data_IF_762781177175
#
_entry.id   IF_762781177175
#
_cell.length_a   1.000
_cell.length_b   1.000
_cell.length_c   1.000
_cell.angle_alpha   90.00
_cell.angle_beta   90.00
_cell.angle_gamma   90.00
#
_symmetry.space_group_name_H-M   'P 1'
#
loop_
_entity.id
_entity.type
_entity.pdbx_description
1 polymer ?
#
# COMPACT_ATOMS: atom_id res chain seq x y z
N UNK A 1 -2.77 -77.60 -37.37
CA UNK A 1 -2.90 -77.77 -36.24
C UNK A 1 -1.88 -77.06 -35.30
N UNK A 2 -2.74 -76.33 -34.26
CA UNK A 2 -2.06 -75.28 -33.41
C UNK A 2 -0.60 -75.61 -32.59
N UNK A 3 0.14 -74.86 -32.35
CA UNK A 3 1.01 -74.74 -31.27
C UNK A 3 0.91 -73.06 -30.82
N UNK A 4 0.70 -73.17 -29.92
CA UNK A 4 0.55 -72.17 -28.33
C UNK A 4 1.95 -71.11 -28.16
N UNK A 5 1.91 -69.68 -28.15
CA UNK A 5 3.03 -69.54 -26.99
C UNK A 5 3.13 -69.71 -25.71
N UNK A 6 4.26 -69.66 -25.35
CA UNK A 6 4.23 -68.31 -24.32
C UNK A 6 5.42 -67.91 -23.60
N UNK A 7 5.90 -66.90 -24.10
CA UNK A 7 7.10 -65.98 -22.91
C UNK A 7 6.45 -64.83 -21.91
N UNK A 8 6.69 -64.81 -20.69
CA UNK A 8 7.60 -64.77 -20.10
C UNK A 8 7.24 -63.60 -19.67
N UNK A 9 6.82 -62.85 -18.59
CA UNK A 9 7.08 -61.57 -17.80
C UNK A 9 8.57 -61.40 -17.13
N UNK A 10 8.91 -60.36 -17.93
CA UNK A 10 10.05 -59.64 -16.94
C UNK A 10 10.00 -58.26 -16.08
N UNK A 11 10.17 -58.71 -15.20
CA UNK A 11 10.04 -57.66 -14.24
C UNK A 11 11.71 -57.03 -14.37
N UNK A 12 11.84 -55.71 -14.65
CA UNK A 12 12.89 -55.01 -14.33
C UNK A 12 13.29 -54.23 -13.26
N UNK A 13 13.89 -54.65 -11.93
CA UNK A 13 14.49 -53.91 -11.57
C UNK A 13 14.90 -52.20 -11.20
N UNK A 14 14.19 -51.46 -10.98
CA UNK A 14 14.36 -50.35 -10.31
C UNK A 14 15.45 -49.63 -10.26
N UNK A 15 17.13 -49.53 -10.35
CA UNK A 15 17.93 -49.26 -9.92
C UNK A 15 18.02 -47.18 -9.29
N UNK A 16 18.43 -47.10 -7.87
CA UNK A 16 18.50 -46.33 -7.14
C UNK A 16 19.65 -45.01 -7.80
N UNK A 17 19.48 -44.76 -8.58
CA UNK A 17 21.03 -43.91 -9.17
C UNK A 17 20.43 -42.32 -9.32
N UNK A 18 20.97 -41.82 -8.62
CA UNK A 18 21.85 -40.18 -8.62
C UNK A 18 20.11 -38.96 -8.90
N UNK A 19 19.82 -39.00 -7.65
CA UNK A 19 19.39 -37.37 -7.55
C UNK A 19 20.18 -36.53 -8.07
N UNK A 20 19.85 -34.90 -8.64
CA UNK A 20 20.37 -33.65 -8.89
C UNK A 20 20.85 -33.02 -7.85
N UNK A 21 22.21 -33.52 -7.39
CA UNK A 21 23.16 -32.10 -6.62
C UNK A 21 22.61 -30.71 -7.04
N UNK A 22 21.92 -30.20 -5.56
CA UNK A 22 21.59 -28.83 -5.84
C UNK A 22 23.00 -28.16 -6.21
N UNK A 23 22.90 -27.58 -7.59
CA UNK A 23 24.01 -26.40 -7.90
C UNK A 23 24.09 -25.07 -7.13
N UNK A 24 25.58 -25.16 -6.21
CA UNK A 24 25.69 -23.81 -5.95
C UNK A 24 25.22 -23.03 -6.54
N UNK A 25 25.23 -21.53 -6.12
CA UNK A 25 25.03 -20.15 -6.49
C UNK A 25 26.89 -19.96 -6.85
N UNK A 26 26.77 -19.09 -7.84
CA UNK A 26 28.04 -18.39 -8.26
C UNK A 26 28.27 -18.06 -6.69
N UNK A 27 29.39 -18.32 -6.49
CA UNK A 27 30.55 -18.04 -5.36
C UNK A 27 31.55 -16.41 -5.35
N UNK A 28 30.45 -15.89 -5.35
CA UNK A 28 31.25 -14.36 -4.80
C UNK A 28 32.13 -14.05 -3.99
N UNK A 29 33.02 -13.85 -4.81
CA UNK A 29 34.75 -13.82 -3.80
C UNK A 29 34.77 -12.75 -2.75
N UNK A 30 33.77 -12.61 -1.90
CA UNK A 30 34.07 -11.54 -0.29
C UNK A 30 35.20 -11.15 -0.34
N UNK A 31 34.95 -10.07 0.23
CA UNK A 31 36.34 -9.22 0.00
C UNK A 31 36.91 -9.43 1.80
N UNK A 32 37.66 -9.32 2.02
CA UNK A 32 38.58 -9.59 3.74
C UNK A 32 37.16 -8.49 4.40
N UNK A 33 36.69 -7.76 4.62
CA UNK A 33 35.67 -7.15 5.36
C UNK A 33 34.79 -7.71 5.15
N UNK A 34 33.88 -8.27 3.71
CA UNK A 34 32.94 -8.87 4.27
C UNK A 34 32.73 -10.43 4.38
N UNK A 35 33.73 -11.27 4.16
CA UNK A 35 34.22 -12.03 5.30
C UNK A 35 33.79 -11.77 6.76
N UNK A 36 34.96 -10.98 7.24
CA UNK A 36 34.26 -10.68 9.09
C UNK A 36 33.55 -9.91 9.30
N UNK A 37 32.59 -9.16 7.81
CA UNK A 37 31.53 -8.77 8.01
C UNK A 37 29.95 -10.08 8.59
N UNK A 38 30.14 -11.22 7.24
CA UNK A 38 29.43 -12.41 7.25
C UNK A 38 29.69 -13.12 8.40
N UNK A 39 30.96 -13.23 9.44
CA UNK A 39 31.12 -13.62 10.75
C UNK A 39 30.27 -13.04 11.44
N UNK A 40 30.18 -11.47 11.58
CA UNK A 40 29.57 -10.93 12.82
C UNK A 40 27.58 -10.96 11.86
N UNK A 41 27.71 -10.91 11.41
CA UNK A 41 26.11 -11.54 10.68
C UNK A 41 25.61 -12.79 11.25
N UNK A 42 26.30 -13.85 10.52
CA UNK A 42 26.11 -15.05 11.45
C UNK A 42 26.05 -15.14 13.44
N UNK A 43 26.78 -14.25 13.47
CA UNK A 43 26.96 -14.45 15.08
C UNK A 43 25.79 -13.74 15.90
N UNK A 44 25.41 -12.84 15.58
CA UNK A 44 23.98 -11.67 15.76
C UNK A 44 23.16 -12.65 15.47
N UNK A 45 23.19 -13.43 14.32
CA UNK A 45 21.16 -14.24 14.18
C UNK A 45 21.56 -15.21 14.83
N UNK A 46 22.88 -16.48 15.48
CA UNK A 46 22.86 -17.44 16.35
C UNK A 46 22.62 -16.95 17.81
N UNK A 47 22.78 -15.37 18.57
CA UNK A 47 22.96 -15.20 19.56
C UNK A 47 21.68 -14.33 19.34
N UNK A 48 20.65 -14.10 18.57
CA UNK A 48 19.52 -13.09 18.25
C UNK A 48 19.49 -11.83 18.34
N UNK A 49 21.13 -11.35 18.75
CA UNK A 49 20.94 -10.30 18.82
C UNK A 49 20.67 -8.89 17.84
N UNK A 50 19.24 -8.41 17.88
CA UNK A 50 18.71 -7.88 16.96
C UNK A 50 19.21 -6.50 16.96
N UNK A 51 19.52 -5.77 17.81
CA UNK A 51 20.60 -4.41 17.67
C UNK A 51 21.62 -4.64 16.55
N UNK A 52 22.22 -5.45 17.02
CA UNK A 52 23.46 -5.89 16.17
C UNK A 52 22.85 -6.20 14.99
N UNK A 53 22.06 -6.86 14.59
CA UNK A 53 21.57 -7.21 13.42
C UNK A 53 21.01 -5.84 12.19
N UNK A 54 20.16 -5.45 12.68
CA UNK A 54 19.77 -3.43 12.90
C UNK A 54 21.06 -2.82 11.98
N UNK A 55 22.07 -3.10 13.34
CA UNK A 55 23.21 -2.25 12.85
C UNK A 55 23.95 -2.54 11.47
N UNK A 56 24.35 -4.10 11.32
CA UNK A 56 24.88 -5.02 10.59
C UNK A 56 23.85 -4.56 9.01
N UNK A 57 22.45 -4.68 9.02
CA UNK A 57 21.91 -4.22 7.70
C UNK A 57 21.99 -2.94 7.52
N UNK A 58 21.90 -1.89 8.00
CA UNK A 58 22.32 -0.49 7.96
C UNK A 58 23.85 0.00 7.35
N UNK A 59 24.50 -1.23 7.54
CA UNK A 59 26.13 -0.87 7.26
C UNK A 59 25.88 -1.47 5.90
N UNK A 60 26.86 -0.70 5.10
CA UNK A 60 27.48 -1.13 3.85
C UNK A 60 27.44 -1.98 3.41
N UNK A 61 26.63 -2.54 2.16
CA UNK A 61 26.31 -3.93 1.61
C UNK A 61 25.39 -4.96 2.39
N UNK A 62 24.74 -4.01 3.46
CA UNK A 62 23.61 -4.29 4.11
C UNK A 62 23.82 -6.06 4.30
N UNK A 63 23.12 -7.24 4.31
CA UNK A 63 23.47 -8.11 4.79
C UNK A 63 24.31 -9.46 4.42
N UNK A 64 24.64 -8.98 3.03
CA UNK A 64 25.15 -9.25 2.51
C UNK A 64 25.02 -10.65 1.14
N UNK A 65 24.33 -11.70 1.43
CA UNK A 65 23.89 -12.85 1.12
C UNK A 65 22.67 -13.40 1.33
N UNK A 66 21.50 -13.60 0.42
CA UNK A 66 20.51 -14.40 0.29
C UNK A 66 20.88 -15.48 1.74
N UNK A 67 21.73 -16.19 1.63
CA UNK A 67 21.73 -17.59 2.98
C UNK A 67 22.06 -16.41 4.33
N UNK A 68 22.58 -15.64 4.90
CA UNK A 68 22.18 -14.72 5.87
C UNK A 68 21.27 -14.22 6.23
N UNK A 69 20.52 -13.68 4.84
CA UNK A 69 19.32 -13.14 4.95
C UNK A 69 17.94 -14.08 5.80
N UNK A 70 17.86 -15.39 5.14
CA UNK A 70 17.54 -16.50 5.18
C UNK A 70 16.71 -16.83 7.13
N UNK A 71 17.98 -16.18 7.50
CA UNK A 71 18.65 -15.94 9.38
C UNK A 71 18.17 -14.98 9.67
N UNK A 72 18.09 -13.95 9.09
CA UNK A 72 18.11 -12.36 9.40
C UNK A 72 16.96 -11.98 9.58
N UNK A 73 16.69 -12.00 8.07
CA UNK A 73 15.02 -11.36 7.93
C UNK A 73 13.85 -12.18 9.06
N UNK A 74 13.68 -13.29 9.33
CA UNK A 74 12.56 -13.74 10.29
C UNK A 74 13.16 -13.12 11.59
N UNK A 75 13.94 -12.95 11.67
CA UNK A 75 14.36 -12.38 13.34
C UNK A 75 14.05 -11.02 13.24
N UNK A 76 14.64 -10.06 12.07
CA UNK A 76 14.10 -8.46 11.87
C UNK A 76 12.56 -8.57 12.12
N UNK A 77 12.04 -9.32 11.45
CA UNK A 77 10.57 -9.11 11.66
C UNK A 77 9.93 -10.03 12.71
N UNK A 78 11.06 -11.03 13.97
CA UNK A 78 10.15 -10.93 14.87
C UNK A 78 9.47 -12.14 14.98
N UNK A 79 9.42 -13.11 13.57
CA UNK A 79 8.72 -14.21 13.17
C UNK A 79 9.17 -15.47 14.35
N UNK A 80 7.98 -15.88 15.39
CA UNK A 80 7.95 -16.74 16.52
C UNK A 80 7.61 -18.35 15.52
N UNK A 81 7.79 -18.91 16.66
CA UNK A 81 7.54 -20.46 15.97
C UNK A 81 6.35 -21.06 15.74
N UNK A 82 4.78 -19.98 17.22
CA UNK A 82 3.92 -20.24 17.30
C UNK A 82 3.29 -19.52 15.42
N UNK A 83 4.06 -18.53 14.99
CA UNK A 83 3.41 -18.08 13.92
C UNK A 83 3.20 -19.12 12.64
N UNK A 84 3.62 -20.17 12.55
CA UNK A 84 3.92 -21.57 11.89
C UNK A 84 2.58 -22.34 12.30
N UNK A 85 1.39 -22.31 11.49
CA UNK A 85 0.48 -23.31 11.03
C UNK A 85 -0.03 -24.33 11.03
N UNK A 86 -0.32 -25.50 11.42
CA UNK A 86 -0.08 -26.72 11.45
C UNK A 86 -1.38 -27.66 10.32
N UNK A 87 -2.40 -26.46 10.15
CA UNK A 87 -3.25 -26.61 9.33
C UNK A 87 -2.90 -26.17 7.70
N UNK A 88 -3.40 -27.15 7.09
CA UNK A 88 -2.89 -26.10 5.24
C UNK A 88 -3.59 -25.63 4.70
N UNK A 89 -3.18 -24.54 4.17
CA UNK A 89 -4.41 -23.05 3.75
C UNK A 89 -4.98 -23.68 2.82
N UNK A 90 -4.46 -24.97 2.38
CA UNK A 90 -5.69 -25.09 0.98
C UNK A 90 -7.10 -25.65 1.67
N UNK A 91 -7.18 -26.05 2.85
CA UNK A 91 -8.69 -26.68 3.53
C UNK A 91 -9.31 -25.12 3.97
N UNK A 92 -8.76 -24.12 3.86
CA UNK A 92 -9.50 -22.74 4.33
C UNK A 92 -9.99 -21.90 3.37
N UNK A 93 -10.95 -21.30 3.84
CA UNK A 93 -11.99 -21.02 3.00
C UNK A 93 -11.15 -19.90 1.80
N UNK A 94 -11.59 -20.16 0.53
CA UNK A 94 -10.78 -19.07 -0.37
C UNK A 94 -11.10 -17.70 -0.40
N UNK A 95 -10.06 -16.76 -0.68
CA UNK A 95 -9.97 -15.64 -0.14
C UNK A 95 -10.66 -15.25 -1.02
N UNK A 96 -11.24 -13.68 -1.26
CA UNK A 96 -11.84 -12.83 -2.37
C UNK A 96 -11.33 -12.15 -3.22
N UNK A 97 -9.59 -11.97 -3.54
CA UNK A 97 -8.54 -11.25 -4.18
C UNK A 97 -8.28 -12.35 -4.93
N UNK A 98 -8.46 -14.22 -4.89
CA UNK A 98 -7.61 -14.50 -5.61
C UNK A 98 -7.41 -14.71 -7.20
N UNK A 99 -8.26 -14.13 -7.68
CA UNK A 99 -8.51 -13.80 -9.04
C UNK A 99 -7.13 -12.83 -8.88
N UNK A 100 -7.07 -12.15 -8.81
CA UNK A 100 -6.65 -10.31 -8.68
C UNK A 100 -4.94 -11.34 -8.50
N UNK A 101 -4.41 -11.89 -7.22
CA UNK A 101 -3.50 -12.67 -7.45
C UNK A 101 -3.16 -13.75 -8.53
N UNK A 102 -4.08 -14.39 -9.14
CA UNK A 102 -3.28 -14.78 -10.63
C UNK A 102 -2.89 -14.58 -11.92
N UNK A 103 -3.88 -12.99 -11.96
CA UNK A 103 -3.62 -11.91 -12.81
C UNK A 103 -2.59 -11.73 -12.57
N UNK A 104 -1.97 -10.83 -11.33
CA UNK A 104 -0.89 -10.51 -10.96
C UNK A 104 0.55 -11.11 -11.01
N UNK A 105 0.37 -12.52 -10.47
CA UNK A 105 1.88 -13.74 -10.66
C UNK A 105 1.86 -14.07 -11.56
N UNK A 106 0.93 -13.99 -12.97
CA UNK A 106 1.18 -14.45 -14.60
C UNK A 106 1.89 -13.23 -14.80
N UNK A 107 2.12 -11.79 -13.97
CA UNK A 107 3.07 -11.29 -14.69
C UNK A 107 4.57 -11.45 -13.93
N UNK A 108 4.88 -12.15 -13.00
CA UNK A 108 5.69 -11.71 -12.17
C UNK A 108 7.08 -12.35 -12.52
N UNK A 109 8.30 -12.20 -12.34
CA UNK A 109 9.69 -12.75 -12.23
C UNK A 109 10.21 -12.19 -13.66
N UNK A 110 9.54 -11.38 -14.21
CA UNK A 110 10.56 -10.40 -15.62
C UNK A 110 11.70 -9.73 -15.46
N UNK A 111 11.92 -9.54 -14.23
CA UNK A 111 13.56 -8.52 -14.12
C UNK A 111 14.53 -10.20 -13.90
N UNK A 112 14.19 -10.52 -13.38
CA UNK A 112 15.03 -11.73 -12.14
C UNK A 112 14.01 -12.96 -11.42
N UNK A 113 14.58 -14.11 -11.15
CA UNK A 113 16.07 -14.31 -11.81
C UNK A 113 16.56 -14.41 -13.15
N UNK A 114 17.67 -14.01 -13.20
CA UNK A 114 18.14 -14.30 -14.90
C UNK A 114 18.52 -15.52 -14.98
N UNK A 115 18.57 -15.99 -16.21
CA UNK A 115 18.78 -17.52 -16.58
C UNK A 115 18.08 -18.28 -16.33
N UNK A 116 17.05 -18.82 -15.88
CA UNK A 116 15.55 -19.74 -15.87
C UNK A 116 15.41 -19.76 -16.83
N UNK A 117 15.32 -21.37 -16.78
CA UNK A 117 13.51 -21.63 -17.90
C UNK A 117 12.71 -21.40 -17.91
N UNK A 118 11.38 -21.52 -18.89
CA UNK A 118 10.27 -21.48 -18.61
C UNK A 118 9.25 -22.34 -17.54
N UNK A 119 9.92 -23.70 -17.68
CA UNK A 119 9.47 -24.45 -16.71
C UNK A 119 9.93 -23.96 -15.27
N UNK A 120 10.83 -23.48 -15.01
CA UNK A 120 10.90 -22.81 -13.83
C UNK A 120 10.15 -21.45 -13.43
N UNK A 121 10.50 -21.01 -14.04
CA UNK A 121 9.80 -20.01 -13.97
C UNK A 121 7.74 -19.95 -13.71
N UNK A 122 7.92 -20.76 -14.06
CA UNK A 122 5.99 -21.23 -14.43
C UNK A 122 5.95 -21.91 -12.85
N UNK A 123 7.49 -22.38 -12.27
CA UNK A 123 7.31 -23.02 -11.01
C UNK A 123 7.31 -21.83 -9.87
N UNK A 124 7.99 -20.95 -10.07
CA UNK A 124 8.07 -20.05 -9.23
C UNK A 124 6.75 -19.29 -9.29
N UNK A 125 6.07 -19.04 -10.07
CA UNK A 125 4.66 -18.22 -10.20
C UNK A 125 3.37 -19.38 -9.65
N UNK A 126 3.72 -20.89 -9.60
CA UNK A 126 2.94 -21.44 -8.60
C UNK A 126 3.32 -21.17 -7.47
N UNK A 127 4.92 -21.48 -6.92
CA UNK A 127 5.10 -21.04 -5.48
C UNK A 127 4.74 -19.76 -4.94
N UNK A 128 4.67 -18.69 -5.70
CA UNK A 128 4.61 -16.76 -5.53
C UNK A 128 2.79 -17.28 -5.21
N UNK A 129 2.16 -17.47 -6.00
CA UNK A 129 0.55 -18.13 -5.95
C UNK A 129 0.81 -18.59 -4.35
N UNK A 130 1.16 -19.80 -4.43
CA UNK A 130 0.77 -20.52 -2.79
C UNK A 130 1.35 -19.72 -1.70
N UNK A 131 2.41 -18.99 -1.56
CA UNK A 131 2.51 -18.16 -0.54
C UNK A 131 1.79 -17.14 -0.12
N UNK A 132 1.41 -16.37 -1.42
CA UNK A 132 0.63 -15.35 -1.24
C UNK A 132 -0.67 -15.77 -0.39
N UNK A 133 -1.29 -16.73 -0.93
CA UNK A 133 -2.75 -17.79 -0.91
C UNK A 133 -2.49 -17.93 0.76
N UNK A 134 -1.60 -18.61 1.42
CA UNK A 134 -1.18 -19.15 2.25
C UNK A 134 -1.90 -17.96 3.20
N UNK A 135 -0.79 -16.81 2.97
CA UNK A 135 -1.22 -15.46 3.96
C UNK A 135 -2.74 -15.09 3.56
N UNK A 136 -3.04 -15.03 2.93
CA UNK A 136 -4.39 -14.41 2.65
C UNK A 136 -5.57 -15.03 2.92
N UNK A 137 -5.53 -16.42 2.73
CA UNK A 137 -6.41 -17.07 3.65
C UNK A 137 -6.84 -17.45 5.11
N UNK A 138 -5.38 -17.39 5.93
CA UNK A 138 -5.09 -17.65 7.19
C UNK A 138 -5.54 -15.69 7.43
N UNK A 139 -5.26 -14.96 7.06
CA UNK A 139 -5.35 -13.30 7.57
C UNK A 139 -6.94 -13.05 5.99
N UNK A 140 -8.23 -13.36 6.17
CA UNK A 140 -9.26 -12.80 5.37
C UNK A 140 -9.56 -11.68 5.52
N UNK A 141 -8.68 -11.10 6.60
CA UNK A 141 -9.31 -9.18 6.75
C UNK A 141 -8.37 -8.32 5.82
N UNK A 142 -7.24 -8.63 5.35
CA UNK A 142 -6.27 -8.48 4.33
C UNK A 142 -7.24 -8.13 3.50
N UNK A 143 -7.01 -6.85 2.39
CA UNK A 143 -7.04 -7.08 0.89
C UNK A 143 -5.56 -6.83 0.57
N UNK A 144 -5.60 -7.52 -1.00
CA UNK A 144 -4.81 -7.60 -1.54
C UNK A 144 -4.83 -5.86 -2.27
N UNK A 145 -3.26 -6.04 -2.39
CA UNK A 145 -3.16 -4.62 -3.63
C UNK A 145 -2.03 -5.01 -4.75
N UNK A 146 -2.58 -4.48 -5.75
CA UNK A 146 -1.95 -4.60 -7.20
C UNK A 146 -0.46 -4.28 -6.80
N UNK A 147 0.80 -4.97 -6.96
CA UNK A 147 2.01 -4.99 -6.27
C UNK A 147 2.28 -5.59 -5.17
N UNK A 148 1.55 -5.98 -4.52
CA UNK A 148 1.65 -7.14 -3.12
C UNK A 148 2.63 -8.26 -3.73
N UNK A 149 2.35 -8.77 -5.24
CA UNK A 149 3.24 -9.65 -5.65
C UNK A 149 4.99 -9.36 -5.87
N UNK A 150 5.05 -8.39 -6.17
CA UNK A 150 6.83 -7.52 -6.21
C UNK A 150 7.62 -7.49 -4.97
N UNK A 151 6.80 -8.05 -3.54
CA UNK A 151 7.05 -7.64 -3.04
C UNK A 151 7.30 -9.30 -1.99
N UNK A 152 6.46 -10.26 -2.58
CA UNK A 152 6.12 -11.50 -1.85
C UNK A 152 7.35 -12.11 -2.86
N UNK A 153 7.31 -11.80 -4.41
CA UNK A 153 8.91 -12.72 -4.51
C UNK A 153 9.78 -12.63 -4.51
N UNK A 154 10.39 -11.27 -3.92
CA UNK A 154 12.10 -11.09 -2.87
C UNK A 154 11.84 -12.29 -2.07
N UNK A 155 11.11 -12.21 -1.24
CA UNK A 155 10.75 -13.05 -0.17
C UNK A 155 11.04 -14.33 -0.66
N UNK A 156 10.12 -14.75 -1.37
CA UNK A 156 10.21 -15.92 -2.08
C UNK A 156 11.68 -16.63 -2.37
N UNK A 157 12.13 -15.89 -3.32
CA UNK A 157 13.50 -16.29 -4.12
C UNK A 157 14.66 -16.38 -2.85
N UNK A 158 14.16 -15.39 -1.40
CA UNK A 158 15.68 -15.48 -0.60
C UNK A 158 14.93 -16.58 0.71
N UNK A 159 14.20 -16.35 0.99
CA UNK A 159 13.66 -17.69 2.25
C UNK A 159 13.43 -18.95 1.40
N UNK A 160 12.23 -18.74 0.03
CA UNK A 160 11.98 -19.97 -0.31
C UNK A 160 10.15 -20.27 0.04
N UNK A 161 9.73 -21.18 -0.13
CA UNK A 161 8.49 -21.61 0.05
C UNK A 161 7.87 -21.62 1.11
N UNK A 162 8.64 -22.81 1.81
CA UNK A 162 8.25 -22.70 3.23
C UNK A 162 8.81 -22.06 4.51
N UNK A 163 9.29 -21.21 4.89
CA UNK A 163 9.84 -20.02 5.25
C UNK A 163 8.96 -18.88 5.01
N UNK A 164 9.03 -18.58 3.88
CA UNK A 164 8.65 -17.06 3.70
C UNK A 164 7.02 -16.73 3.52
N UNK A 165 6.05 -17.62 3.97
CA UNK A 165 4.52 -17.71 4.45
C UNK A 165 4.72 -16.94 6.06
N UNK A 166 5.01 -17.36 7.23
CA UNK A 166 4.99 -16.59 8.21
C UNK A 166 5.90 -15.44 8.35
N UNK A 167 7.28 -14.93 7.36
CA UNK A 167 7.44 -13.95 7.57
C UNK A 167 6.79 -12.74 6.56
N UNK A 168 5.85 -13.10 5.50
CA UNK A 168 5.31 -12.28 4.95
C UNK A 168 3.95 -12.07 5.52
N UNK A 169 3.10 -12.94 6.30
CA UNK A 169 2.29 -12.31 7.30
C UNK A 169 2.73 -11.53 8.09
N UNK A 170 3.81 -11.59 8.93
CA UNK A 170 4.11 -10.40 9.86
C UNK A 170 4.58 -9.18 9.32
N UNK A 171 5.17 -9.22 7.88
CA UNK A 171 5.38 -8.35 7.16
C UNK A 171 4.02 -7.61 7.21
N UNK A 172 2.97 -7.99 6.25
CA UNK A 172 1.81 -7.70 6.04
C UNK A 172 0.82 -7.04 6.85
N UNK A 173 1.09 -7.95 8.55
CA UNK A 173 0.14 -7.29 9.30
C UNK A 173 0.89 -6.23 10.54
N UNK A 174 2.08 -6.29 10.55
CA UNK A 174 2.60 -5.37 11.05
C UNK A 174 3.94 -4.14 10.54
N UNK A 175 4.12 -4.30 9.09
CA UNK A 175 4.88 -3.34 8.47
C UNK A 175 4.26 -2.90 7.24
N UNK A 176 3.35 -3.52 6.75
CA UNK A 176 2.79 -3.04 5.31
C UNK A 176 1.26 -3.28 5.38
N UNK A 177 0.62 -3.40 6.67
CA UNK A 177 -0.74 -3.38 6.90
C UNK A 177 -1.55 -2.09 6.17
N UNK A 178 -0.86 -0.85 6.21
CA UNK A 178 -1.93 -0.01 5.91
C UNK A 178 -2.23 -0.07 3.86
N UNK A 179 -1.26 -0.83 3.32
CA UNK A 179 -1.30 -1.12 2.28
C UNK A 179 -2.85 -1.86 1.65
N UNK A 180 -3.03 -3.03 2.71
CA UNK A 180 -3.82 -4.20 2.57
C UNK A 180 -5.39 -3.62 3.43
N UNK A 181 -5.49 -2.58 3.45
CA UNK A 181 -7.19 -2.10 3.71
C UNK A 181 -7.31 -2.03 2.55
N UNK A 182 -9.21 -2.16 2.74
CA UNK A 182 -10.52 -2.15 1.88
C UNK A 182 -9.86 -1.43 0.90
N UNK A 183 -9.31 -0.18 1.26
CA UNK A 183 -8.91 1.12 0.00
C UNK A 183 -7.24 1.51 0.54
N UNK A 184 -6.70 2.61 -0.70
CA UNK A 184 -5.52 2.83 -0.49
C UNK A 184 -5.44 4.03 0.22
N UNK A 185 -6.39 4.50 0.73
CA UNK A 185 -6.56 6.18 1.51
C UNK A 185 -5.66 6.11 2.65
N UNK A 186 -5.23 4.91 3.60
CA UNK A 186 -4.11 4.75 4.58
C UNK A 186 -2.77 4.96 4.05
N UNK A 187 -2.66 4.06 2.47
CA UNK A 187 -1.81 4.05 1.78
C UNK A 187 -1.05 5.83 1.69
N UNK A 188 -1.91 6.49 1.40
CA UNK A 188 -1.95 7.33 0.58
C UNK A 188 -2.27 8.70 1.52
N UNK A 189 -2.31 8.63 2.89
CA UNK A 189 -2.04 9.38 3.85
C UNK A 189 -0.91 9.47 4.70
N UNK A 190 0.05 8.07 4.16
CA UNK A 190 1.30 8.19 4.60
C UNK A 190 2.38 8.52 3.62
N UNK A 191 2.07 8.75 2.05
CA UNK A 191 2.67 9.00 1.28
C UNK A 191 2.26 11.18 1.34
N UNK A 192 1.12 11.47 2.11
CA UNK A 192 1.23 12.79 2.00
C UNK A 192 2.52 13.57 3.42
N UNK A 193 3.23 12.54 4.16
CA UNK A 193 4.20 12.67 4.68
C UNK A 193 5.24 13.59 3.93
N UNK A 194 5.68 13.02 2.55
CA UNK A 194 6.88 13.57 1.94
C UNK A 194 6.37 15.43 1.90
N UNK A 195 4.87 15.64 1.69
CA UNK A 195 4.73 17.33 1.67
C UNK A 195 5.90 17.99 3.03
N UNK A 196 5.31 17.44 4.01
CA UNK A 196 6.02 18.55 5.10
C UNK A 196 7.23 18.11 5.26
N UNK A 197 7.96 16.58 4.74
CA UNK A 197 9.57 15.93 4.47
C UNK A 197 10.01 17.34 3.85
N UNK A 198 9.81 17.72 2.55
CA UNK A 198 9.39 18.58 1.63
C UNK A 198 9.84 20.16 2.25
N UNK A 199 8.95 20.60 2.20
CA UNK A 199 8.31 21.69 3.21
C UNK A 199 10.02 21.82 4.29
N UNK A 200 10.56 21.02 4.49
CA UNK A 200 11.23 21.35 5.85
C UNK A 200 12.89 21.28 5.09
N UNK A 201 13.29 20.43 4.08
CA UNK A 201 14.31 19.83 3.92
C UNK A 201 14.97 21.09 2.33
N UNK A 202 13.65 21.16 1.78
CA UNK A 202 14.11 21.75 0.41
C UNK A 202 12.78 22.99 0.27
N UNK A 203 12.12 24.04 1.10
CA UNK A 203 11.47 25.00 0.62
C UNK A 203 11.05 25.55 -0.86
N UNK A 204 12.34 25.28 -1.43
CA UNK A 204 12.24 26.28 -2.88
C UNK A 204 12.08 24.89 -3.77
N UNK A 205 12.53 23.45 -3.82
CA UNK A 205 11.74 22.54 -4.34
C UNK A 205 10.36 22.49 -3.89
N UNK A 206 9.91 22.62 -2.91
CA UNK A 206 8.64 22.00 -2.62
C UNK A 206 7.89 22.83 -2.91
N UNK A 207 8.18 24.49 -3.12
CA UNK A 207 7.03 25.55 -3.98
C UNK A 207 6.96 24.87 -5.36
N UNK A 208 7.95 24.46 -5.90
CA UNK A 208 7.90 23.93 -7.54
C UNK A 208 6.94 22.82 -7.45
N UNK A 209 7.25 22.26 -6.62
CA UNK A 209 6.48 20.53 -6.62
C UNK A 209 4.71 20.75 -6.93
N UNK A 210 4.12 19.51 -7.47
CA UNK A 210 2.73 19.86 -7.71
C UNK A 210 2.07 19.45 -6.29
N UNK A 211 0.70 20.45 -6.06
CA UNK A 211 -0.15 20.61 -4.94
C UNK A 211 -0.85 19.28 -4.84
N UNK A 212 -1.21 18.63 -5.84
CA UNK A 212 -1.92 17.24 -5.76
C UNK A 212 -1.26 16.53 -4.73
N UNK A 213 -2.24 15.58 -5.04
CA UNK A 213 -2.11 13.89 -3.81
C UNK A 213 -0.87 13.21 -4.39
N UNK A 214 0.20 12.80 -3.71
CA UNK A 214 1.47 12.23 -4.34
C UNK A 214 1.62 11.04 -4.81
N UNK A 215 0.53 10.67 -5.22
CA UNK A 215 0.23 10.07 -5.99
C UNK A 215 1.29 8.70 -6.62
N UNK A 216 2.31 9.93 -7.06
CA UNK A 216 3.86 9.70 -8.10
C UNK A 216 4.75 8.84 -7.14
N UNK A 217 4.27 8.95 -6.25
CA UNK A 217 5.07 8.10 -4.88
C UNK A 217 4.39 6.27 -4.90
N UNK A 218 2.75 6.33 -4.98
CA UNK A 218 2.30 5.00 -4.63
C UNK A 218 3.48 3.59 -5.02
N UNK A 219 3.86 3.95 -6.48
CA UNK A 219 4.25 2.66 -6.83
C UNK A 219 5.77 2.03 -6.14
N UNK A 220 6.25 3.24 -5.74
CA UNK A 220 7.89 3.04 -5.20
C UNK A 220 7.33 2.38 -4.15
N UNK A 221 6.38 3.13 -3.25
CA UNK A 221 6.14 3.20 -1.78
C UNK A 221 5.74 2.05 -1.31
N UNK A 222 4.61 1.37 -1.82
CA UNK A 222 3.81 0.59 -1.82
C UNK A 222 4.44 -0.73 -1.81
N UNK A 223 4.87 -1.13 -2.81
CA UNK A 223 5.79 -2.01 -3.49
C UNK A 223 7.85 -2.38 -2.81
N UNK A 224 7.49 -1.56 -1.39
CA UNK A 224 9.14 -1.19 -1.19
C UNK A 224 10.25 -1.42 -2.03
N UNK A 225 9.82 -0.64 -3.19
CA UNK A 225 11.13 -0.14 -4.22
C UNK A 225 10.81 -1.65 -4.88
N UNK A 226 10.78 -2.39 -4.76
CA UNK A 226 10.59 -3.96 -5.95
C UNK A 226 9.87 -3.56 -7.05
N UNK A 227 9.28 -2.71 -6.97
CA UNK A 227 8.26 -2.92 -8.75
C UNK A 227 9.29 -1.50 -9.46
N UNK A 228 10.23 -0.68 -8.89
CA UNK A 228 10.79 0.60 -9.56
C UNK A 228 12.56 0.26 -9.87
N UNK A 229 13.03 -0.83 -8.76
CA UNK A 229 14.28 -0.96 -8.80
C UNK A 229 14.32 -2.45 -9.65
N UNK A 230 15.23 -2.46 -10.61
CA UNK A 230 15.40 -3.69 -11.19
C UNK A 230 16.60 -4.71 -10.66
N UNK A 231 18.17 -4.19 -10.27
CA UNK A 231 18.82 -5.05 -10.03
C UNK A 231 18.20 -5.70 -8.65
N UNK A 232 18.15 -6.90 -8.83
CA UNK A 232 17.65 -8.25 -7.11
C UNK A 232 18.64 -7.95 -6.23
N UNK A 233 20.37 -7.51 -6.48
CA UNK A 233 21.38 -7.28 -5.43
C UNK A 233 20.72 -5.88 -5.20
N UNK A 234 20.21 -4.34 -5.37
CA UNK A 234 19.79 -3.67 -4.75
C UNK A 234 18.37 -3.63 -4.55
N UNK A 235 17.76 -4.80 -4.80
CA UNK A 235 16.09 -4.67 -3.94
C UNK A 235 16.21 -5.66 -2.58
N UNK A 236 17.38 -6.51 -2.83
CA UNK A 236 17.44 -7.35 -1.56
C UNK A 236 18.38 -6.36 -0.46
N UNK A 237 19.27 -5.66 -0.92
CA UNK A 237 19.93 -4.20 -0.04
C UNK A 237 18.79 -3.71 0.13
N UNK A 238 17.88 -2.69 -0.20
CA UNK A 238 16.95 -2.24 0.32
C UNK A 238 16.09 -2.89 1.27
N UNK A 239 15.33 -4.07 1.21
CA UNK A 239 14.77 -4.57 2.09
C UNK A 239 15.49 -5.41 3.43
N UNK A 240 16.86 -5.06 3.28
CA UNK A 240 17.50 -5.37 4.89
C UNK A 240 17.61 -4.00 5.25
N UNK A 241 17.56 -3.14 5.01
CA UNK A 241 17.35 -1.55 5.12
C UNK A 241 16.33 -1.66 6.02
N UNK A 242 15.00 -1.61 4.87
CA UNK A 242 13.35 -2.22 5.44
C UNK A 242 12.71 -2.43 6.78
N UNK A 243 13.57 -3.21 6.91
CA UNK A 243 13.42 -4.61 7.89
C UNK A 243 13.87 -4.27 8.83
N UNK A 244 15.05 -3.57 8.78
CA UNK A 244 15.84 -3.47 10.28
C UNK A 244 15.22 -1.92 10.59
N UNK A 245 14.64 -1.00 10.43
CA UNK A 245 14.18 0.18 10.25
C UNK A 245 12.74 0.80 10.87
N UNK A 246 12.22 2.18 10.93
CA UNK A 246 10.66 2.07 11.26
C UNK A 246 10.29 2.48 10.15
N UNK A 247 8.88 1.75 10.25
CA UNK A 247 7.71 1.31 9.17
C UNK A 247 7.53 2.95 8.04
N UNK A 248 8.35 3.63 8.62
CA UNK A 248 8.18 5.70 7.72
C UNK A 248 9.26 5.16 6.52
N UNK A 249 10.33 4.22 6.74
CA UNK A 249 11.65 4.57 6.25
C UNK A 249 11.19 4.35 4.66
N UNK A 250 10.58 3.96 3.66
CA UNK A 250 10.26 4.24 2.61
C UNK A 250 9.63 4.91 1.61
N UNK A 251 9.03 6.13 2.59
CA UNK A 251 8.67 7.23 2.08
C UNK A 251 9.85 8.48 2.17
N UNK A 252 10.41 8.26 3.71
CA UNK A 252 11.88 8.83 3.87
C UNK A 252 12.66 8.11 2.38
N UNK A 253 12.85 7.41 1.70
CA UNK A 253 13.55 6.76 0.81
C UNK A 253 13.22 7.24 -0.56
N UNK A 254 12.16 7.78 -0.54
CA UNK A 254 11.26 7.85 -2.03
C UNK A 254 11.83 9.82 -1.53
N UNK A 255 11.69 10.26 -0.72
CA UNK A 255 12.05 11.93 -0.22
C UNK A 255 13.69 11.86 -0.42
N UNK A 256 14.41 10.92 -0.37
CA UNK A 256 15.62 11.31 -0.85
C UNK A 256 16.03 11.47 -2.31
N UNK A 257 15.64 10.36 -2.58
CA UNK A 257 15.18 9.89 -4.21
C UNK A 257 14.90 10.90 -5.00
N UNK A 258 13.70 11.57 -4.24
CA UNK A 258 13.10 13.11 -4.95
C UNK A 258 14.04 14.14 -4.80
N UNK A 259 14.95 14.22 -3.41
CA UNK A 259 15.91 15.67 -3.43
C UNK A 259 16.93 15.76 -4.15
N UNK A 260 17.57 14.20 -4.34
CA UNK A 260 18.92 14.01 -5.27
C UNK A 260 18.45 13.86 -6.60
N UNK A 261 17.62 14.41 -6.96
CA UNK A 261 17.28 15.10 -8.49
C UNK A 261 16.76 16.76 -8.41
N UNK A 262 16.75 17.34 -7.35
CA UNK A 262 16.74 18.52 -7.26
C UNK A 262 17.09 19.29 -8.04
N UNK A 263 17.85 19.43 -8.68
CA UNK A 263 18.62 20.57 -9.75
C UNK A 263 17.66 20.16 -11.22
N UNK A 264 17.59 19.01 -11.26
CA UNK A 264 16.57 18.46 -13.07
C UNK A 264 15.59 18.56 -12.48
N UNK A 265 14.81 18.58 -11.32
CA UNK A 265 13.34 18.73 -11.11
C UNK A 265 13.28 20.38 -11.12
N UNK A 266 13.89 21.15 -10.88
CA UNK A 266 13.93 22.45 -10.76
C UNK A 266 13.98 23.01 -12.36
N UNK A 267 14.40 22.59 -13.57
CA UNK A 267 14.46 23.30 -14.64
C UNK A 267 13.59 23.46 -15.49
N UNK A 268 12.80 21.72 -15.04
CA UNK A 268 11.05 21.33 -15.68
C UNK A 268 10.71 22.66 -15.48
N UNK A 269 9.90 23.48 -16.25
CA UNK A 269 9.00 24.56 -16.12
C UNK A 269 7.72 24.85 -15.36
N UNK A 270 7.34 25.31 -14.84
CA UNK A 270 6.06 25.14 -13.57
C UNK A 270 5.17 25.00 -14.19
N UNK A 271 4.93 25.19 -15.68
CA UNK A 271 3.50 24.96 -16.63
C UNK A 271 3.62 23.48 -16.95
N UNK A 272 4.83 22.41 -16.83
CA UNK A 272 5.02 21.42 -17.69
C UNK A 272 4.82 20.54 -15.95
N UNK A 273 2.99 20.86 -15.55
CA UNK A 273 3.01 19.45 -14.19
C UNK A 273 2.81 18.07 -14.71
N UNK A 274 2.69 17.92 -15.67
CA UNK A 274 2.82 16.57 -15.93
C UNK A 274 3.92 15.81 -16.26
N UNK A 275 4.54 16.70 -16.47
CA UNK A 275 6.28 16.39 -16.73
C UNK A 275 6.69 16.04 -15.68
N UNK A 276 6.71 17.39 -14.75
CA UNK A 276 7.34 17.14 -13.60
C UNK A 276 6.72 16.03 -12.56
N UNK A 277 5.75 15.73 -12.88
CA UNK A 277 5.17 14.25 -12.12
C UNK A 277 5.74 13.40 -12.27
N UNK A 278 5.30 12.76 -13.88
CA UNK A 278 6.35 11.73 -14.27
C UNK A 278 8.00 11.95 -14.02
N UNK A 279 8.57 12.89 -13.57
CA UNK A 279 9.51 12.90 -13.41
C UNK A 279 10.44 12.29 -11.92
N UNK A 280 9.33 12.86 -11.25
CA UNK A 280 9.46 12.64 -9.56
C UNK A 280 8.78 11.15 -9.09
N UNK A 281 8.12 10.48 -10.35
CA UNK A 281 8.44 8.85 -10.20
C UNK A 281 9.22 7.92 -10.50
N UNK A 282 10.27 8.83 -11.61
CA UNK A 282 11.27 7.98 -11.63
C UNK A 282 12.80 7.62 -10.80
N UNK A 283 13.51 6.83 -11.22
CA UNK A 283 14.31 6.87 -9.99
C UNK A 283 15.71 7.31 -10.92
N UNK A 284 16.90 8.46 -10.36
CA UNK A 284 17.90 8.76 -10.91
C UNK A 284 18.74 8.01 -11.57
N UNK A 285 19.31 8.33 -12.23
CA UNK A 285 20.21 7.13 -13.51
C UNK A 285 22.05 7.95 -13.36
N UNK A 286 22.59 6.91 -12.69
CA UNK A 286 22.95 5.94 -12.03
C UNK A 286 22.16 5.84 -10.95
N UNK A 287 21.55 4.62 -10.32
CA UNK A 287 20.48 4.84 -9.26
C UNK A 287 21.78 4.34 -8.15
N UNK A 288 22.29 4.96 -7.13
CA UNK A 288 23.37 4.32 -6.37
C UNK A 288 22.58 4.14 -4.81
N UNK A 289 22.24 2.59 -4.80
CA UNK A 289 21.53 2.25 -2.96
C UNK A 289 22.00 2.94 -2.28
N UNK A 290 23.19 3.06 -2.06
CA UNK A 290 24.17 2.99 -0.67
C UNK A 290 24.05 4.64 -0.33
N UNK A 291 24.15 5.34 -1.40
CA UNK A 291 23.78 6.73 -0.93
C UNK A 291 22.36 7.19 -0.82
N UNK A 292 21.90 6.68 -1.23
CA UNK A 292 20.40 7.04 -1.05
C UNK A 292 19.89 6.38 0.40
N UNK A 293 20.23 5.10 1.29
CA UNK A 293 20.65 4.69 2.01
C UNK A 293 20.49 6.07 3.42
N UNK A 294 22.35 6.11 2.50
CA UNK A 294 22.73 7.15 3.84
C UNK A 294 21.83 8.41 3.71
N UNK A 295 21.35 8.96 2.65
CA UNK A 295 20.42 10.49 3.01
C UNK A 295 19.26 9.87 3.14
N UNK A 296 18.80 8.81 3.03
CA UNK A 296 17.53 8.29 3.95
C UNK A 296 17.66 8.55 5.59
N UNK A 297 18.76 7.82 5.97
CA UNK A 297 19.14 7.95 7.49
C UNK A 297 19.19 9.65 8.23
N UNK A 298 20.15 10.38 7.05
CA UNK A 298 20.66 11.84 7.42
C UNK A 298 19.46 12.43 7.22
N UNK A 299 18.56 12.52 6.68
CA UNK A 299 17.20 13.48 6.35
C UNK A 299 15.96 12.59 7.38
N UNK A 300 15.84 11.43 8.04
CA UNK A 300 15.38 10.84 9.28
C UNK A 300 15.47 11.32 10.42
N UNK A 301 16.81 11.01 10.99
CA UNK A 301 17.46 12.28 11.68
C UNK A 301 16.98 13.21 12.23
N UNK A 302 17.36 14.14 11.46
CA UNK A 302 16.83 15.40 11.28
C UNK A 302 15.43 16.01 11.25
N UNK A 303 14.76 14.77 10.23
CA UNK A 303 13.61 15.61 10.47
C UNK A 303 12.30 14.58 10.47
N UNK A 304 12.46 13.33 11.22
CA UNK A 304 11.63 12.42 12.35
C UNK A 304 9.83 13.02 12.27
N UNK A 305 9.26 12.34 11.61
CA UNK A 305 7.72 12.46 11.37
C UNK A 305 6.99 13.29 12.52
N UNK A 306 7.25 13.13 13.67
CA UNK A 306 6.55 13.24 14.79
C UNK A 306 7.15 14.95 15.39
N UNK A 307 8.49 15.33 14.83
CA UNK A 307 8.74 16.25 14.98
C UNK A 307 8.62 17.56 14.16
N UNK A 308 8.12 16.86 13.06
CA UNK A 308 7.41 17.84 12.05
C UNK A 308 6.19 19.12 12.25
N UNK A 309 5.43 18.45 13.33
CA UNK A 309 4.45 19.14 14.02
C UNK A 309 3.06 19.56 12.97
N UNK A 310 3.31 18.83 11.62
CA UNK A 310 2.24 18.32 10.96
C UNK A 310 1.32 18.14 11.07
N UNK A 311 0.19 19.07 9.78
CA UNK A 311 -1.55 18.02 10.17
C UNK A 311 -1.34 16.47 9.48
N UNK A 312 -0.58 16.45 8.32
CA UNK A 312 -0.51 15.39 7.76
C UNK A 312 -0.11 13.76 8.99
N UNK A 313 0.90 14.34 9.44
CA UNK A 313 1.07 13.63 10.55
C UNK A 313 0.13 13.42 11.97
N UNK A 314 -0.50 14.33 12.00
CA UNK A 314 -1.87 14.36 12.66
C UNK A 314 -2.62 13.26 12.37
N UNK A 315 -3.06 13.54 11.28
CA UNK A 315 -4.19 13.00 10.79
C UNK A 315 -4.01 11.37 10.30
N UNK A 316 -2.52 10.68 10.19
CA UNK A 316 -2.53 9.12 10.23
C UNK A 316 -2.72 8.44 11.58
N UNK A 317 -3.87 7.60 11.13
CA UNK A 317 -4.63 7.07 12.33
C UNK A 317 -3.36 6.33 13.67
N UNK A 318 -3.97 6.29 14.85
CA UNK A 318 -2.89 5.59 15.81
C UNK A 318 -2.60 4.22 15.51
N UNK A 319 -3.73 3.94 14.73
CA UNK A 319 -3.74 2.05 14.17
C UNK A 319 -2.85 1.58 13.06
N UNK A 320 -2.02 2.95 12.42
CA UNK A 320 -1.14 2.36 11.42
C UNK A 320 -0.08 2.04 11.49
N UNK A 321 0.48 1.47 10.70
CA UNK A 321 2.09 1.24 11.29
C UNK A 321 3.00 1.78 11.66
N UNK A 322 2.49 3.04 11.67
CA UNK A 322 3.46 3.79 11.22
C UNK A 322 3.29 4.21 13.08
N UNK A 323 2.30 4.23 13.68
CA UNK A 323 2.27 4.58 15.26
C UNK A 323 2.58 3.05 15.72
N UNK A 324 1.40 2.33 15.34
CA UNK A 324 1.38 0.96 16.26
C UNK A 324 2.47 0.13 15.97
N UNK A 325 3.08 -0.13 15.41
CA UNK A 325 4.36 -1.00 15.14
C UNK A 325 5.54 0.08 14.52
N UNK A 326 5.80 1.32 14.88
CA UNK A 326 6.57 2.21 14.12
C UNK A 326 7.88 1.72 14.46
N UNK A 327 8.78 1.43 15.68
CA UNK A 327 9.90 0.59 15.36
C UNK A 327 9.81 -0.79 15.27
N UNK A 328 10.96 -1.61 15.37
CA UNK A 328 11.28 -2.70 15.18
C UNK A 328 11.37 -3.57 16.81
N UNK A 329 11.07 -2.82 17.56
CA UNK A 329 11.18 -3.06 18.63
C UNK A 329 9.73 -3.17 19.04
N UNK A 330 8.93 -1.92 18.69
CA UNK A 330 7.56 -2.20 18.71
C UNK A 330 7.02 -3.17 17.97
N UNK A 331 7.26 -3.54 17.10
CA UNK A 331 6.90 -5.05 16.38
C UNK A 331 7.30 -6.67 16.67
N UNK A 332 8.27 -6.25 17.55
CA UNK A 332 8.67 -7.75 18.23
C UNK A 332 7.21 -7.66 19.49
N UNK A 333 6.92 -7.04 20.23
CA UNK A 333 6.09 -7.08 21.34
C UNK A 333 4.60 -7.34 20.38
N UNK A 334 4.44 -7.41 19.37
CA UNK A 334 2.71 -7.22 18.41
C UNK A 334 2.63 -8.92 18.15
N UNK A 335 1.63 -9.48 18.20
CA UNK A 335 1.32 -11.08 17.74
C UNK A 335 0.73 -10.21 16.29
N UNK A 336 0.41 -11.44 15.75
CA UNK A 336 -0.29 -11.64 14.12
C UNK A 336 -1.90 -10.81 14.65
N UNK A 337 -2.53 -11.24 15.48
CA UNK A 337 -3.52 -10.83 16.29
C UNK A 337 -3.97 -9.95 16.78
N UNK A 338 -3.00 -8.85 17.40
CA UNK A 338 -2.82 -7.40 17.46
C UNK A 338 -3.01 -6.99 16.74
N UNK A 339 -2.17 -6.95 14.97
CA UNK A 339 -2.09 -6.25 13.71
C UNK A 339 -3.21 -6.90 13.41
N UNK A 340 -4.13 -7.69 13.27
CA UNK A 340 -5.15 -8.34 12.47
C UNK A 340 -6.31 -7.05 13.29
N UNK A 341 -6.01 -6.87 14.79
CA UNK A 341 -6.96 -6.08 15.40
C UNK A 341 -6.77 -4.53 14.87
N UNK A 342 -5.64 -4.09 15.26
CA UNK A 342 -5.29 -2.92 14.20
C UNK A 342 -5.57 -2.54 13.12
N UNK A 343 -5.54 -3.24 11.94
CA UNK A 343 -6.29 -3.41 11.13
C UNK A 343 -7.75 -3.00 10.94
N UNK A 344 -8.47 -3.50 11.91
CA UNK A 344 -10.16 -3.91 11.97
C UNK A 344 -10.42 -2.42 12.37
N UNK A 345 -9.54 -1.97 13.72
CA UNK A 345 -9.60 -1.11 13.80
C UNK A 345 -9.59 0.24 13.22
N UNK A 346 -8.12 0.50 12.23
CA UNK A 346 -8.29 1.37 11.20
C UNK A 346 -9.34 1.52 10.20
N UNK A 347 -9.77 0.30 9.93
CA UNK A 347 -10.85 -0.12 8.77
C UNK A 347 -12.13 0.67 9.23
N UNK A 348 -12.34 0.48 10.26
CA UNK A 348 -13.66 1.24 11.04
C UNK A 348 -13.35 2.89 10.98
N UNK A 349 -12.49 3.43 10.99
CA UNK A 349 -12.16 4.79 10.82
C UNK A 349 -12.50 5.11 9.69
N UNK A 350 -11.62 4.34 8.76
CA UNK A 350 -11.64 4.89 7.55
C UNK A 350 -13.07 4.72 6.68
N UNK A 351 -14.27 3.79 7.34
CA UNK A 351 -15.24 3.63 6.60
C UNK A 351 -16.21 5.01 7.47
N UNK A 352 -15.95 5.53 8.62
CA UNK A 352 -16.64 6.94 9.05
C UNK A 352 -15.69 8.06 8.45
N UNK A 353 -14.61 8.21 7.88
CA UNK A 353 -14.50 9.10 7.60
C UNK A 353 -14.47 9.04 5.83
N UNK A 354 -14.68 8.43 5.16
CA UNK A 354 -15.99 8.34 4.09
C UNK A 354 -17.08 8.16 4.16
N UNK A 355 -17.63 8.00 4.91
CA UNK A 355 -19.19 7.94 5.56
C UNK A 355 -19.59 9.36 5.34
N UNK A 356 -19.00 10.06 6.47
CA UNK A 356 -18.85 12.00 6.67
C UNK A 356 -18.65 12.62 5.54
N UNK A 357 -17.30 12.23 4.54
CA UNK A 357 -16.96 12.97 3.49
C UNK A 357 -18.30 12.96 2.56
N UNK A 358 -19.12 11.55 1.93
CA UNK A 358 -19.97 11.38 1.63
C UNK A 358 -21.20 12.24 1.74
N UNK A 359 -21.47 12.61 3.56
CA UNK A 359 -22.84 12.97 3.84
C UNK A 359 -22.08 14.57 3.51
N UNK A 360 -21.18 14.99 3.90
CA UNK A 360 -20.77 16.83 3.63
C UNK A 360 -20.70 16.71 2.31
N UNK A 361 -20.41 16.18 0.90
CA UNK A 361 -21.03 16.44 -0.23
C UNK A 361 -22.01 16.05 -0.94
N UNK A 362 -23.28 15.63 0.20
CA UNK A 362 -24.54 14.89 0.17
C UNK A 362 -25.45 16.43 0.50
N UNK A 363 -24.59 16.93 1.53
CA UNK A 363 -25.50 18.22 1.61
C UNK A 363 -24.57 19.49 1.10
N UNK A 364 -23.66 19.85 0.46
CA UNK A 364 -23.18 20.83 -0.03
C UNK A 364 -23.69 20.29 -1.59
N UNK A 365 -24.19 19.57 -2.16
CA UNK A 365 -25.01 19.29 -3.26
C UNK A 365 -26.16 19.74 -2.94
N UNK A 366 -27.24 19.05 -2.06
CA UNK A 366 -28.22 19.55 -1.70
C UNK A 366 -28.55 21.32 -1.51
N UNK A 367 -27.02 21.85 -1.00
CA UNK A 367 -27.20 23.22 -0.51
C UNK A 367 -27.27 24.22 -1.95
N UNK A 368 -26.64 22.92 -3.17
CA UNK A 368 -26.33 23.78 -4.17
C UNK A 368 -27.63 24.22 -5.14
N UNK A 369 -28.08 23.19 -4.82
CA UNK A 369 -29.78 23.08 -5.66
C UNK A 369 -30.73 23.60 -5.31
N UNK A 370 -30.88 23.35 -3.91
CA UNK A 370 -31.62 24.54 -2.70
C UNK A 370 -31.36 25.82 -3.84
N UNK A 371 -30.12 26.39 -3.72
CA UNK A 371 -29.93 27.96 -4.18
C UNK A 371 -30.57 28.31 -5.64
N UNK A 372 -29.89 26.99 -6.41
CA UNK A 372 -30.38 27.23 -7.63
C UNK A 372 -31.80 27.22 -7.58
N UNK A 373 -32.81 26.45 -6.94
CA UNK A 373 -34.40 26.46 -7.24
C UNK A 373 -34.42 27.68 -6.77
N UNK A 374 -34.07 28.50 -5.76
CA UNK A 374 -34.30 29.58 -5.07
C UNK A 374 -33.95 30.77 -5.75
N UNK A 375 -32.99 30.70 -6.31
CA UNK A 375 -32.32 31.72 -7.86
C UNK A 375 -33.51 31.71 -9.15
N UNK A 376 -33.82 30.58 -9.21
CA UNK A 376 -34.64 30.04 -10.80
C UNK A 376 -36.05 30.04 -10.39
N UNK A 377 -36.66 29.50 -9.13
CA UNK A 377 -37.92 29.54 -8.51
C UNK A 377 -38.52 30.33 -8.74
N UNK A 378 -38.26 31.58 -8.66
CA UNK A 378 -39.05 32.91 -9.20
C UNK A 378 -39.38 33.01 -10.18
N UNK A 379 -38.38 32.62 -11.17
CA UNK A 379 -38.68 32.61 -13.00
C UNK A 379 -39.31 31.88 -13.20
N UNK A 380 -39.26 30.48 -12.79
CA UNK A 380 -40.24 29.29 -13.34
C UNK A 380 -41.55 29.51 -12.61
N UNK A 381 -42.13 30.50 -11.54
CA UNK A 381 -43.18 30.53 -11.21
C UNK A 381 -43.79 31.71 -11.89
N UNK A 382 -43.10 32.93 -12.37
CA UNK A 382 -43.39 33.94 -12.70
C UNK A 382 -43.70 33.30 -14.06
N UNK A 383 -42.91 32.60 -14.82
CA UNK A 383 -43.35 32.03 -16.17
C UNK A 383 -44.76 31.70 -16.55
N UNK A 384 -44.74 30.42 -15.16
CA UNK A 384 -46.39 29.47 -15.18
C UNK A 384 -47.41 30.23 -15.00
N UNK A 385 -47.10 31.30 -14.10
CA UNK A 385 -48.57 32.37 -13.64
C UNK A 385 -48.60 33.05 -15.29
N UNK A 386 -47.83 33.56 -15.74
CA UNK A 386 -48.00 34.06 -16.81
C UNK A 386 -48.60 33.61 -18.00
N UNK A 387 -47.94 32.56 -18.26
CA UNK A 387 -48.80 31.24 -19.29
C UNK A 387 -50.34 30.84 -18.86
N UNK A 388 -51.04 30.53 -17.40
CA UNK A 388 -51.74 30.72 -16.81
C UNK A 388 -52.58 31.83 -17.22
N UNK A 389 -52.22 33.15 -16.79
CA UNK A 389 -53.12 34.53 -16.89
C UNK A 389 -53.02 34.46 -18.90
N UNK A 390 -52.31 34.01 -19.44
CA UNK A 390 -52.71 33.89 -20.87
C UNK A 390 -53.55 33.18 -21.27
N UNK A 391 -53.33 32.10 -21.04
CA UNK A 391 -54.69 30.66 -21.01
C UNK A 391 -56.11 31.43 -20.53
N UNK A 392 -56.17 31.77 -19.59
CA UNK A 392 -57.05 32.50 -19.31
C UNK A 392 -57.67 33.96 -20.18
N UNK A 393 -57.17 34.28 -20.35
CA UNK A 393 -56.89 35.73 -21.04
C UNK A 393 -57.55 34.95 -22.72
N UNK A 394 -57.31 33.77 -23.20
CA UNK A 394 -57.89 33.34 -24.43
C UNK A 394 -58.60 32.51 -24.17
N UNK A 395 -58.86 31.91 -23.34
CA UNK A 395 -60.07 31.51 -23.27
C UNK A 395 -61.09 32.11 -22.43
N UNK A 396 -61.74 33.19 -23.18
CA UNK A 396 -62.80 34.11 -22.75
C UNK A 396 -64.34 33.09 -22.44
N UNK A 397 -64.49 31.94 -21.52
CA UNK A 397 -65.60 31.49 -21.33
C UNK A 397 -65.74 31.55 -20.04
N UNK A 398 -66.82 32.39 -19.86
CA UNK A 398 -67.70 32.11 -18.37
C UNK A 398 -67.38 32.22 -17.07
N UNK A 399 -67.40 32.75 -15.89
CA UNK A 399 -67.07 33.01 -14.51
C UNK A 399 -67.70 31.53 -13.84
N UNK A 400 -66.79 30.73 -13.78
CA UNK A 400 -67.12 29.81 -12.83
C UNK A 400 -66.09 29.74 -11.75
N UNK A 401 -66.56 31.03 -10.29
CA UNK A 401 -66.02 30.84 -9.02
C UNK A 401 -65.93 29.43 -8.49
N UNK A 402 -64.78 28.72 -9.13
CA UNK A 402 -64.73 27.58 -8.02
C UNK A 402 -63.65 28.32 -6.78
N UNK A 403 -64.14 27.52 -5.64
CA UNK A 403 -64.12 28.03 -4.15
C UNK A 403 -62.74 27.81 -3.81
N UNK A 404 -61.34 27.98 -4.45
CA UNK A 404 -60.21 27.10 -3.85
C UNK A 404 -59.79 28.68 -3.35
N UNK A 405 -60.10 29.73 -2.81
CA UNK A 405 -59.45 30.17 -1.60
C UNK A 405 -59.81 30.90 -0.71
N UNK A 406 -60.58 29.81 -0.44
CA UNK A 406 -61.62 30.55 1.46
C UNK A 406 -60.77 30.01 2.12
N UNK A 407 -59.46 28.92 1.16
CA UNK A 407 -59.42 28.09 2.99
C UNK A 407 -57.56 28.71 3.54
N UNK A 408 -56.95 29.75 2.15
CA UNK A 408 -55.93 30.43 2.79
C UNK A 408 -55.87 31.27 3.42
N UNK A 409 -57.04 32.40 3.22
CA UNK A 409 -57.42 33.36 4.07
C UNK A 409 -57.34 33.27 5.49
N UNK A 410 -58.00 32.43 6.01
CA UNK A 410 -58.37 31.75 7.45
C UNK A 410 -56.76 31.36 8.16
N UNK A 411 -56.16 31.08 7.58
CA UNK A 411 -54.34 30.46 7.77
C UNK A 411 -53.66 31.59 8.38
N UNK A 412 -54.00 32.65 7.30
CA UNK A 412 -52.98 33.73 7.45
C UNK A 412 -53.55 34.86 8.64
N UNK A 413 -54.56 34.52 9.08
CA UNK A 413 -55.31 35.19 10.01
C UNK A 413 -55.22 34.75 11.41
N UNK A 414 -54.70 33.44 11.58
CA UNK A 414 -54.63 32.62 12.87
C UNK A 414 -53.15 33.11 13.56
N UNK A 415 -52.06 33.95 12.77
CA UNK A 415 -50.35 33.62 12.65
C UNK A 415 -50.42 35.19 13.38
N UNK A 416 -51.60 36.45 13.02
CA UNK A 416 -50.91 38.04 12.84
C UNK A 416 -52.05 37.91 13.94
N UNK A 417 -52.19 37.63 15.39
CA UNK A 417 -53.15 38.12 16.09
C UNK A 417 -51.73 38.75 17.33
N UNK A 418 -52.48 40.53 17.67
CA UNK A 418 -51.83 40.74 18.84
C UNK A 418 -50.66 41.25 19.36
N UNK A 419 -50.53 42.34 18.53
CA UNK A 419 -49.91 43.86 19.40
C UNK A 419 -50.94 45.03 18.45
N UNK A 420 -51.45 46.08 19.64
CA UNK A 420 -51.13 46.93 21.07
C UNK A 420 -52.49 47.92 20.49
N UNK A 421 -53.20 48.16 21.53
CA UNK A 421 -53.93 49.32 22.46
C UNK A 421 -54.23 50.53 21.45
N UNK A 422 -55.09 51.63 22.44
CA UNK A 422 -55.59 52.92 22.08
C UNK A 422 -56.62 53.43 21.06
N UNK A 423 -57.70 53.64 21.27
CA UNK A 423 -58.12 54.49 22.86
C UNK A 423 -59.33 53.84 22.95
#
# INVERSE_FOLDING_TARGET
MASTNPSRSVSRSVSSTSLPRRRSSPIIDLSPADKAKEALIAAACRDRDLPALVHLATTSSGLLTDSLRRTAWPLLLGCAEEDASTTPWEKLPPHKDEHQVSLDVNRAFVYYPKNESDKQLDRRKEQLSEVILDVLRRHPSLCYFQGYHDIVQVFLLVLGPHEAPPAIARLSLLRIRDFMLSTLDPAISQLQLLLPIFRAADPELYHHMPKSQPSFAIAGTITLFAHIVQPYKDITRLFDFFLAHDAVMPVYLFAAVVLSKRDELLEIDHEDEDILYVMLGKLPQPFDVEFHIARTLELYERLPPASLGSWEWWNVSSSSVLKSSATTADLHRLTLQDGESLLVQQEKEVRRRQALMKARQNVLYLRKRIWLYRRYGYVSLAVLVGAYAYWLGRNNASAARLPLFGTLGDLVRGFVGTTASSD
#
